data_IF_259068683130
#
_entry.id   IF_259068683130
#
_cell.length_a   1.000
_cell.length_b   1.000
_cell.length_c   1.000
_cell.angle_alpha   90.00
_cell.angle_beta   90.00
_cell.angle_gamma   90.00
#
_symmetry.space_group_name_H-M   'P 1'
#
loop_
_entity.id
_entity.type
_entity.pdbx_description
1 polymer ?
#
# COMPACT_ATOMS: atom_id res chain seq x y z
N UNK A 1 2.58 -4.24 15.83
CA UNK A 1 1.63 -2.65 15.28
C UNK A 1 0.67 -3.66 14.83
N UNK A 2 -0.91 -2.75 14.89
CA UNK A 2 -1.80 -3.53 14.68
C UNK A 2 -2.22 -3.10 13.17
N UNK A 3 -3.22 -3.61 12.58
CA UNK A 3 -3.07 -4.14 11.28
C UNK A 3 -4.67 -4.72 10.86
N UNK A 4 -5.25 -3.39 10.31
CA UNK A 4 -6.84 -3.12 10.30
C UNK A 4 -7.01 -3.22 8.72
N UNK A 5 -8.53 -3.22 8.39
CA UNK A 5 -8.81 -3.11 6.92
C UNK A 5 -10.17 -2.05 6.88
N UNK A 6 -10.39 -1.39 5.79
CA UNK A 6 -11.26 -0.28 5.62
C UNK A 6 -12.75 -0.96 5.47
N UNK A 7 -13.62 -0.56 5.68
CA UNK A 7 -14.88 -1.56 4.90
C UNK A 7 -15.08 -2.00 3.51
N UNK A 8 -15.01 -0.83 2.63
CA UNK A 8 -14.33 -1.42 1.03
C UNK A 8 -13.40 -2.00 1.20
N UNK A 9 -12.47 -2.21 1.53
CA UNK A 9 -11.28 -3.27 1.58
C UNK A 9 -11.97 -4.25 2.13
N UNK A 10 -12.72 -4.60 3.40
CA UNK A 10 -13.04 -6.01 3.92
C UNK A 10 -14.28 -6.38 2.35
N UNK A 11 -14.93 -5.72 1.75
CA UNK A 11 -16.30 -6.23 1.37
C UNK A 11 -15.53 -6.37 0.09
N UNK A 12 -14.36 -6.02 -0.77
CA UNK A 12 -13.45 -6.35 -1.48
C UNK A 12 -12.92 -7.57 -1.85
N UNK A 13 -12.32 -7.65 -0.17
CA UNK A 13 -11.15 -9.04 -0.27
C UNK A 13 -11.80 -9.88 -0.69
N UNK A 14 -12.72 -10.47 -0.28
CA UNK A 14 -13.36 -11.98 -1.11
C UNK A 14 -13.73 -12.27 -2.18
N UNK A 15 -13.18 -11.56 -3.10
CA UNK A 15 -13.47 -11.08 -4.88
C UNK A 15 -11.99 -10.99 -4.98
N UNK A 16 -10.85 -11.16 -4.69
CA UNK A 16 -9.47 -11.19 -5.17
C UNK A 16 -9.19 -12.57 -5.26
N UNK A 17 -8.41 -13.27 -6.14
CA UNK A 17 -7.69 -14.00 -6.36
C UNK A 17 -6.92 -15.13 -5.14
N UNK A 18 -6.79 -16.13 -4.79
CA UNK A 18 -6.07 -16.61 -4.02
C UNK A 18 -4.54 -16.41 -3.80
N UNK A 19 -4.10 -16.09 -4.64
CA UNK A 19 -2.55 -15.62 -4.60
C UNK A 19 -2.55 -13.91 -3.97
N UNK A 20 -3.88 -12.92 -4.81
CA UNK A 20 -3.42 -12.03 -4.08
C UNK A 20 -3.86 -11.78 -2.66
N UNK A 21 -4.85 -12.60 -2.59
CA UNK A 21 -5.29 -12.59 -0.50
C UNK A 21 -4.28 -13.34 -0.40
N UNK A 22 -3.66 -14.07 -0.39
CA UNK A 22 -2.16 -14.99 0.36
C UNK A 22 -1.37 -13.93 0.10
N UNK A 23 -0.89 -12.98 -0.69
CA UNK A 23 0.05 -12.03 -0.72
C UNK A 23 -0.56 -10.70 0.22
N UNK A 24 -1.81 -10.21 0.44
CA UNK A 24 -1.94 -9.52 1.43
C UNK A 24 -2.14 -9.93 3.27
N UNK A 25 -2.57 -11.23 3.33
CA UNK A 25 -2.24 -11.94 4.32
C UNK A 25 -0.92 -12.45 4.86
N UNK A 26 0.24 -12.31 3.83
CA UNK A 26 1.65 -12.43 4.18
C UNK A 26 1.63 -10.89 4.76
N UNK A 27 1.71 -10.03 4.03
CA UNK A 27 1.90 -8.22 4.81
C UNK A 27 1.30 -8.15 5.68
N UNK A 28 0.17 -8.48 6.08
CA UNK A 28 -0.80 -8.54 7.62
C UNK A 28 0.34 -9.11 8.30
N UNK A 29 0.65 -10.16 8.27
CA UNK A 29 1.18 -11.20 9.18
C UNK A 29 2.62 -10.61 9.51
N UNK A 30 3.79 -10.38 8.51
CA UNK A 30 5.06 -9.49 8.66
C UNK A 30 4.71 -8.51 9.28
N UNK A 31 3.58 -7.98 9.32
CA UNK A 31 3.71 -6.52 9.93
C UNK A 31 3.14 -6.49 10.80
N UNK A 32 2.12 -7.46 11.64
CA UNK A 32 1.66 -7.37 12.70
C UNK A 32 3.57 -8.28 13.40
N UNK A 33 3.96 -9.21 13.05
CA UNK A 33 5.45 -9.49 13.91
C UNK A 33 6.95 -8.87 14.08
N UNK A 34 7.16 -7.95 12.96
CA UNK A 34 7.88 -7.24 12.56
C UNK A 34 7.86 -5.77 12.48
N UNK A 35 6.75 -5.01 12.08
CA UNK A 35 6.38 -4.41 11.76
C UNK A 35 6.92 -3.96 10.74
N UNK A 36 6.95 -2.44 10.40
CA UNK A 36 7.33 -2.15 8.68
C UNK A 36 8.98 -2.94 8.15
N UNK A 37 9.24 -3.61 9.29
CA UNK A 37 11.10 -3.74 9.10
C UNK A 37 11.09 -5.09 8.20
N UNK A 38 12.09 -4.83 7.54
CA UNK A 38 12.26 -6.25 6.34
C UNK A 38 11.21 -6.34 5.66
N UNK A 39 10.54 -5.58 5.09
CA UNK A 39 9.62 -5.66 3.95
C UNK A 39 10.38 -5.87 2.60
N UNK A 40 10.29 -6.86 1.58
CA UNK A 40 10.93 -7.30 0.43
C UNK A 40 10.45 -6.23 -0.37
N UNK A 41 9.63 -5.91 -0.77
CA UNK A 41 8.68 -5.21 -1.29
C UNK A 41 9.28 -3.31 -1.07
N UNK A 42 9.31 -2.80 -2.24
CA UNK A 42 9.23 -1.43 -1.91
C UNK A 42 7.63 -0.84 -1.20
N UNK A 43 8.27 -0.41 0.17
CA UNK A 43 7.34 0.38 0.93
C UNK A 43 7.46 1.90 1.20
N UNK A 44 6.77 2.84 1.19
CA UNK A 44 7.02 4.30 0.97
C UNK A 44 5.73 5.00 1.06
N UNK A 45 5.86 6.42 1.40
CA UNK A 45 4.94 7.33 1.25
C UNK A 45 4.25 7.94 -0.05
N UNK A 46 2.98 7.69 0.54
CA UNK A 46 2.41 8.10 -0.95
C UNK A 46 2.33 9.64 -1.35
N UNK A 47 2.88 10.74 -0.70
CA UNK A 47 3.07 12.08 -0.64
C UNK A 47 4.33 11.78 -1.51
N UNK A 48 4.30 13.24 -2.64
CA UNK A 48 5.82 12.80 -3.65
C UNK A 48 6.50 13.87 -2.66
N UNK A 49 8.00 13.27 -3.37
CA UNK A 49 9.05 13.91 -2.68
C UNK A 49 9.22 15.55 -3.41
N UNK A 50 8.83 15.74 -4.47
CA UNK A 50 9.11 17.30 -5.34
C UNK A 50 7.63 17.26 -6.21
N UNK A 51 7.15 18.32 -5.46
CA UNK A 51 5.86 18.99 -6.11
C UNK A 51 6.58 19.88 -7.53
N UNK A 52 6.38 19.42 -8.59
CA UNK A 52 6.13 21.13 -9.54
C UNK A 52 4.56 21.53 -10.56
N UNK A 53 3.97 20.66 -10.32
CA UNK A 53 2.29 20.12 -10.98
C UNK A 53 1.67 20.92 -9.63
N UNK A 54 0.23 21.56 -10.37
CA UNK A 54 -0.83 21.48 -9.67
C UNK A 54 -1.19 19.95 -9.39
N UNK A 55 -1.57 19.37 -10.29
CA UNK A 55 -2.05 17.78 -9.98
C UNK A 55 -1.00 17.12 -8.81
N UNK A 56 0.31 17.13 -8.88
CA UNK A 56 1.21 16.81 -7.82
C UNK A 56 1.31 17.42 -6.35
N UNK A 57 0.61 18.97 -6.58
CA UNK A 57 0.35 19.53 -5.15
C UNK A 57 -0.83 18.94 -4.10
N UNK A 58 -2.16 18.53 -5.49
CA UNK A 58 -3.29 18.16 -5.28
C UNK A 58 -3.15 16.38 -4.34
N UNK A 59 -2.22 15.87 -5.22
CA UNK A 59 -2.00 14.75 -4.50
C UNK A 59 -1.21 14.39 -3.00
N UNK A 60 0.09 15.56 -3.12
CA UNK A 60 0.42 15.80 -1.84
C UNK A 60 -0.32 16.73 -0.87
N UNK A 61 -1.43 17.12 -1.08
CA UNK A 61 -2.04 17.52 0.24
C UNK A 61 -3.29 16.36 0.28
N UNK A 62 -3.38 15.55 -0.25
CA UNK A 62 -4.54 14.71 -0.32
C UNK A 62 -4.03 13.31 0.64
N UNK A 63 -2.41 12.58 0.12
CA UNK A 63 -1.71 12.17 0.41
C UNK A 63 -1.50 11.97 2.15
N UNK A 64 -1.00 13.90 2.15
CA UNK A 64 -0.71 14.01 3.47
C UNK A 64 -2.02 14.14 4.79
N UNK A 65 -3.11 14.63 4.08
CA UNK A 65 -4.03 14.46 4.96
C UNK A 65 -4.63 12.94 4.67
N UNK A 66 -4.27 12.07 4.08
CA UNK A 66 -4.80 10.68 4.51
C UNK A 66 -4.01 9.52 4.94
N UNK A 67 -2.61 10.17 5.22
CA UNK A 67 -1.82 9.36 6.07
C UNK A 67 -1.38 8.05 5.20
N UNK A 68 -1.72 8.63 3.47
CA UNK A 68 -1.06 7.59 2.65
C UNK A 68 0.08 7.13 2.51
N UNK A 69 0.27 5.75 2.16
CA UNK A 69 1.60 4.59 2.06
C UNK A 69 0.94 3.72 0.85
N UNK A 70 2.30 3.33 0.66
CA UNK A 70 2.00 2.12 -0.48
C UNK A 70 2.65 1.17 -0.79
N UNK A 71 2.59 -0.42 -0.44
CA UNK A 71 3.70 -1.41 -0.43
C UNK A 71 3.13 -2.16 -1.90
N UNK A 72 4.62 -3.14 -2.39
CA UNK A 72 4.22 -3.73 -3.55
C UNK A 72 4.39 -4.99 -3.01
N UNK A 73 2.94 -5.79 -3.64
CA UNK A 73 2.56 -6.98 -2.68
C UNK A 73 3.46 -8.29 -3.51
N UNK A 74 4.49 -8.15 -4.46
CA UNK A 74 5.17 -9.20 -5.12
C UNK A 74 4.14 -9.80 -6.21
N UNK A 75 2.83 -9.31 -6.26
CA UNK A 75 2.01 -9.84 -7.94
C UNK A 75 2.88 -9.16 -9.22
N UNK A 76 2.49 -10.21 -10.16
CA UNK A 76 2.71 -11.34 -10.14
C UNK A 76 4.12 -11.35 -9.60
N UNK A 77 5.17 -10.94 -9.92
CA UNK A 77 6.41 -11.36 -9.03
C UNK A 77 7.27 -9.98 -8.62
N UNK A 78 7.86 -10.36 -7.99
CA UNK A 78 8.89 -8.72 -7.37
C UNK A 78 10.14 -8.76 -8.42
N UNK A 79 10.56 -7.50 -8.32
CA UNK A 79 11.40 -7.12 -9.75
C UNK A 79 12.58 -6.42 -9.08
N UNK A 80 13.88 -6.38 -8.78
CA UNK A 80 14.42 -5.39 -8.00
C UNK A 80 15.97 -6.29 -7.19
N UNK A 81 15.75 -5.05 -6.33
CA UNK A 81 16.97 -5.60 -5.57
C UNK A 81 15.70 -5.69 -3.69
N UNK A 82 16.63 -6.34 -3.09
CA UNK A 82 15.94 -7.02 -2.09
C UNK A 82 15.57 -5.34 -0.90
N UNK A 83 14.18 -5.27 -0.65
CA UNK A 83 13.84 -4.02 0.31
C UNK A 83 13.19 -3.14 -0.95
N UNK A 84 13.57 -2.78 -1.92
CA UNK A 84 13.45 -2.18 -3.12
C UNK A 84 12.51 -2.74 -4.33
N UNK A 85 11.99 -4.09 -3.75
CA UNK A 85 11.54 -5.06 -5.08
C UNK A 85 10.03 -4.19 -5.89
N UNK A 86 9.63 -4.51 -6.85
CA UNK A 86 8.43 -3.72 -7.31
C UNK A 86 7.93 -4.52 -7.65
N UNK A 87 6.43 -4.63 -7.37
CA UNK A 87 5.92 -5.67 -8.37
C UNK A 87 4.40 -4.83 -9.41
N UNK A 88 3.65 -5.39 -10.02
CA UNK A 88 2.87 -4.58 -10.75
C UNK A 88 1.16 -4.10 -9.52
N UNK A 89 1.31 -5.40 -8.91
CA UNK A 89 0.20 -5.10 -7.72
C UNK A 89 0.87 -3.75 -6.40
N UNK A 90 -0.07 -2.93 -5.90
CA UNK A 90 0.35 -2.33 -4.86
C UNK A 90 -0.81 -2.88 -3.55
N UNK A 91 -0.49 -2.61 -2.79
CA UNK A 91 -1.44 -2.22 -1.22
C UNK A 91 -1.35 -0.90 -1.16
N UNK A 92 -2.59 0.09 -1.10
CA UNK A 92 -2.59 1.03 -0.63
C UNK A 92 -3.47 0.95 0.96
N UNK A 93 -2.54 1.89 2.22
CA UNK A 93 -2.69 1.83 3.28
C UNK A 93 -2.54 3.14 3.78
N UNK A 94 -3.01 3.12 5.08
CA UNK A 94 -3.20 4.45 5.73
C UNK A 94 -2.09 4.20 7.14
N UNK A 95 -1.06 4.86 7.31
CA UNK A 95 -0.07 4.05 8.26
C UNK A 95 -0.24 5.91 9.80
N UNK A 96 -0.23 5.44 10.82
CA UNK A 96 -0.56 6.15 12.03
C UNK A 96 0.97 5.03 12.77
N UNK A 97 1.36 5.75 14.25
CA UNK A 97 2.53 5.71 15.05
C UNK A 97 2.65 4.17 15.06
N UNK A 98 1.29 3.48 15.73
CA UNK A 98 0.69 2.26 15.70
C UNK A 98 -0.13 1.18 15.41
N UNK A 99 -0.63 1.72 14.36
CA UNK A 99 -1.70 1.38 13.25
C UNK A 99 -1.48 1.83 11.56
N UNK A 100 -2.13 0.18 11.17
CA UNK A 100 -1.65 0.54 9.57
C UNK A 100 -3.34 -0.02 9.21
N UNK A 101 -4.28 0.89 8.47
CA UNK A 101 -5.35 0.44 7.68
C UNK A 101 -5.13 0.35 6.20
N UNK A 102 -5.58 -0.65 5.78
CA UNK A 102 -5.48 -1.30 4.50
C UNK A 102 -6.98 -0.79 3.81
N UNK A 103 -6.57 -0.06 3.16
CA UNK A 103 -7.68 1.00 2.51
C UNK A 103 -8.31 0.33 1.01
N UNK A 104 -6.98 0.16 -0.05
CA UNK A 104 -7.35 -0.98 -1.29
C UNK A 104 -5.89 -1.23 -1.86
N UNK A 105 -6.23 -1.85 -3.12
CA UNK A 105 -5.42 -3.01 -3.95
C UNK A 105 -5.37 -2.43 -5.28
N UNK A 106 -4.62 -1.74 -5.99
CA UNK A 106 -4.77 -1.18 -7.06
C UNK A 106 -3.10 -1.60 -7.83
N UNK A 107 -3.37 -1.72 -9.35
CA UNK A 107 -2.30 -2.06 -10.48
C UNK A 107 -1.22 -0.74 -10.48
N UNK A 108 -0.23 -1.02 -10.57
CA UNK A 108 0.87 0.13 -10.98
C UNK A 108 1.76 -0.46 -11.97
N UNK A 109 2.15 0.01 -12.63
CA UNK A 109 1.69 1.64 -13.47
C UNK A 109 0.49 1.68 -14.00
N UNK A 110 -0.57 2.97 -13.96
CA UNK A 110 -0.23 4.16 -13.13
C UNK A 110 0.03 4.11 -11.72
N UNK A 111 0.12 4.78 -11.18
CA UNK A 111 0.18 5.43 -9.72
C UNK A 111 -0.91 6.01 -9.65
N UNK A 112 -1.96 5.61 -9.26
CA UNK A 112 -3.42 6.43 -8.83
C UNK A 112 -3.76 6.66 -6.89
N UNK A 113 -4.13 7.70 -6.56
CA UNK A 113 -3.99 7.27 -4.93
C UNK A 113 -5.53 7.00 -4.67
N UNK A 114 -5.98 6.29 -4.02
CA UNK A 114 -7.08 5.63 -3.50
C UNK A 114 -8.28 6.52 -2.89
N UNK A 115 -9.32 6.02 -3.87
CA UNK A 115 -10.22 7.19 -2.92
C UNK A 115 -11.15 6.95 -1.20
N UNK A 116 -10.90 7.70 -0.33
CA UNK A 116 -10.89 7.82 0.70
C UNK A 116 -12.39 8.37 1.84
N UNK A 117 -13.28 8.42 0.53
CA UNK A 117 -14.92 8.66 1.18
C UNK A 117 -15.29 8.21 2.54
#
# INVERSE_FOLDING_TARGET
MKVTFSDPMKAQLPEFSDEIRQAVLNFVAHVKEHGLIGLQGRNKSSVPDNVHTKKERVNYVYAQKHCLWHYHIGIPCYIGEDGDMTSKYILHYQRFDEEIVIVSLAAHPPFVLPDMI
#
